data_IF_021241303067
#
_entry.id   IF_021241303067
#
_cell.length_a   1.000
_cell.length_b   1.000
_cell.length_c   1.000
_cell.angle_alpha   90.00
_cell.angle_beta   90.00
_cell.angle_gamma   90.00
#
_symmetry.space_group_name_H-M   'P 1'
#
loop_
_entity.id
_entity.type
_entity.pdbx_description
1 polymer ?
#
# COMPACT_ATOMS: atom_id res chain seq x y z
N UNK A 1 22.04 33.78 12.02
CA UNK A 1 20.64 33.09 11.31
C UNK A 1 20.90 33.55 9.25
N UNK A 2 21.14 31.95 8.86
CA UNK A 2 21.03 31.85 7.77
C UNK A 2 22.50 31.89 6.72
N UNK A 3 23.27 31.22 6.48
CA UNK A 3 23.44 30.08 5.71
C UNK A 3 23.60 28.58 5.69
N UNK A 4 22.51 28.17 6.26
CA UNK A 4 22.45 26.74 6.56
C UNK A 4 21.82 26.14 5.23
N UNK A 5 21.07 27.15 4.91
CA UNK A 5 19.61 26.76 3.93
C UNK A 5 20.73 26.89 2.12
N UNK A 6 21.74 27.17 2.13
CA UNK A 6 21.94 27.93 0.71
C UNK A 6 21.86 26.40 -0.55
N UNK A 7 21.66 26.29 -1.13
CA UNK A 7 21.29 25.04 -1.91
C UNK A 7 22.93 24.72 -2.44
N UNK A 8 23.28 23.88 -2.73
CA UNK A 8 24.73 23.32 -2.79
C UNK A 8 24.66 21.79 -3.57
N UNK A 9 26.23 21.49 -3.88
CA UNK A 9 26.29 21.05 -4.88
C UNK A 9 25.81 19.39 -4.35
N UNK A 10 25.71 18.82 -3.52
CA UNK A 10 25.20 17.77 -2.72
C UNK A 10 23.71 17.34 -2.74
N UNK A 11 22.95 18.77 -2.36
CA UNK A 11 21.53 18.67 -2.38
C UNK A 11 21.08 18.48 -4.00
N UNK A 12 21.77 18.84 -4.56
CA UNK A 12 21.42 18.96 -6.05
C UNK A 12 21.85 17.38 -6.56
N UNK A 13 22.93 17.21 -6.25
CA UNK A 13 23.46 15.40 -6.68
C UNK A 13 21.91 14.27 -5.92
N UNK A 14 21.80 14.70 -4.64
CA UNK A 14 21.10 13.88 -3.92
C UNK A 14 19.58 14.12 -4.50
N UNK A 15 19.34 15.26 -4.99
CA UNK A 15 17.97 15.26 -5.37
C UNK A 15 17.98 14.64 -7.20
N UNK A 16 19.05 15.01 -7.47
CA UNK A 16 18.81 14.36 -8.79
C UNK A 16 19.10 12.66 -9.04
N UNK A 17 19.40 12.16 -7.91
CA UNK A 17 19.50 10.74 -7.88
C UNK A 17 17.71 10.31 -7.07
N UNK A 18 16.96 11.23 -6.30
CA UNK A 18 16.07 10.84 -6.18
C UNK A 18 14.80 10.97 -7.14
N UNK A 19 14.97 11.88 -8.30
CA UNK A 19 14.19 12.57 -9.42
C UNK A 19 14.74 11.12 -10.49
N UNK A 20 15.44 10.41 -10.07
CA UNK A 20 15.92 9.11 -11.40
C UNK A 20 15.15 8.45 -10.50
N UNK A 21 15.51 8.11 -9.36
CA UNK A 21 14.66 6.71 -8.83
C UNK A 21 13.40 7.25 -8.81
N UNK A 22 12.45 7.72 -8.73
CA UNK A 22 10.91 8.11 -8.88
C UNK A 22 10.71 8.07 -10.15
N UNK A 23 11.69 8.47 -11.44
CA UNK A 23 11.19 8.35 -12.49
C UNK A 23 11.34 6.63 -13.25
N UNK A 24 12.08 6.35 -12.50
CA UNK A 24 12.10 4.87 -13.18
C UNK A 24 11.19 4.07 -12.25
N UNK A 25 11.02 4.13 -11.00
CA UNK A 25 9.13 3.74 -10.21
C UNK A 25 8.19 4.43 -11.40
N UNK A 26 8.20 5.54 -12.05
CA UNK A 26 6.80 5.74 -11.91
C UNK A 26 6.95 4.90 -14.03
N UNK A 27 7.94 5.11 -13.82
CA UNK A 27 7.89 4.30 -15.50
C UNK A 27 7.27 2.79 -15.68
N UNK A 28 7.62 2.56 -14.84
CA UNK A 28 7.23 0.54 -14.70
C UNK A 28 8.24 0.05 -15.70
N UNK A 29 9.65 0.92 -16.04
CA UNK A 29 10.54 -0.27 -17.01
C UNK A 29 11.55 -1.05 -16.47
N UNK A 30 10.88 -1.00 -14.82
CA UNK A 30 11.76 -2.14 -13.89
C UNK A 30 10.90 -2.36 -12.32
N UNK A 31 11.12 -3.40 -11.68
CA UNK A 31 10.32 -3.55 -10.68
C UNK A 31 10.79 -2.83 -9.46
N UNK A 32 9.34 -2.42 -9.36
CA UNK A 32 9.90 -0.92 -8.07
C UNK A 32 10.75 -1.39 -7.40
N UNK A 33 10.57 -2.14 -6.51
CA UNK A 33 11.81 -2.81 -5.82
C UNK A 33 13.06 -2.69 -6.26
N UNK A 34 13.16 -3.13 -7.27
CA UNK A 34 14.74 -2.92 -7.92
C UNK A 34 14.88 -1.38 -8.27
N UNK A 35 14.36 -0.30 -8.69
CA UNK A 35 14.69 0.47 -8.71
C UNK A 35 14.89 1.31 -7.63
N UNK A 36 14.18 0.85 -6.10
CA UNK A 36 14.34 1.57 -5.25
C UNK A 36 15.93 1.34 -4.59
N UNK A 37 16.25 -0.12 -4.91
CA UNK A 37 17.24 -0.38 -4.19
C UNK A 37 18.53 -0.13 -4.82
N UNK A 38 18.28 0.13 -6.08
CA UNK A 38 19.28 0.77 -7.48
C UNK A 38 19.99 2.15 -6.77
N UNK A 39 18.54 3.16 -6.65
CA UNK A 39 18.88 4.27 -6.04
C UNK A 39 19.47 4.49 -4.62
N UNK A 40 18.79 3.62 -4.04
CA UNK A 40 19.59 3.72 -2.56
C UNK A 40 21.37 3.64 -2.60
N UNK A 41 21.49 2.20 -3.20
CA UNK A 41 22.62 2.07 -3.61
C UNK A 41 23.61 3.20 -4.26
N UNK A 42 23.27 3.73 -5.29
CA UNK A 42 23.88 4.79 -6.00
C UNK A 42 24.11 6.10 -4.77
N UNK A 43 23.03 6.63 -4.11
CA UNK A 43 22.77 7.87 -2.75
C UNK A 43 24.05 7.26 -2.03
N UNK A 44 23.74 6.10 -1.51
CA UNK A 44 25.19 5.61 -0.10
C UNK A 44 26.20 5.46 -1.30
N UNK A 45 26.81 5.12 -2.22
CA UNK A 45 27.82 4.74 -2.99
C UNK A 45 28.47 6.62 -3.61
N UNK A 46 27.79 7.19 -4.17
CA UNK A 46 28.15 8.40 -4.51
C UNK A 46 28.46 9.75 -3.22
N UNK A 47 27.45 9.52 -2.35
CA UNK A 47 27.53 10.21 -0.75
C UNK A 47 28.48 9.83 -0.18
N UNK A 48 28.81 9.07 -0.06
CA UNK A 48 30.38 8.30 0.55
C UNK A 48 31.06 8.50 -0.29
N UNK A 49 31.35 8.50 -1.32
CA UNK A 49 32.35 9.03 -2.30
C UNK A 49 32.44 10.45 -2.57
N UNK A 50 32.03 11.28 -2.49
CA UNK A 50 31.87 12.77 -2.47
C UNK A 50 31.55 13.45 -0.69
N UNK A 51 31.89 12.72 0.05
CA UNK A 51 31.96 12.69 1.37
C UNK A 51 30.65 13.36 2.38
N UNK A 52 29.54 13.22 1.56
CA UNK A 52 28.21 14.38 2.07
C UNK A 52 27.49 13.34 2.41
N UNK A 53 27.48 12.02 2.58
CA UNK A 53 26.58 11.08 3.13
C UNK A 53 27.65 9.77 3.64
N UNK A 54 27.07 9.40 5.19
CA UNK A 54 28.22 8.37 5.62
C UNK A 54 27.11 6.80 5.48
N UNK A 55 27.67 6.03 5.54
CA UNK A 55 27.00 4.47 5.56
C UNK A 55 26.25 4.24 6.68
N UNK A 56 26.66 4.89 8.09
CA UNK A 56 26.00 5.36 9.68
C UNK A 56 24.79 6.49 9.25
N UNK A 57 24.57 7.09 8.39
CA UNK A 57 23.53 8.12 8.13
C UNK A 57 22.40 7.19 7.30
N UNK A 58 22.89 6.17 6.59
CA UNK A 58 22.55 5.41 6.08
C UNK A 58 21.40 4.64 6.74
N UNK A 59 22.30 3.76 7.48
CA UNK A 59 21.64 2.93 8.17
C UNK A 59 20.24 3.45 9.18
N UNK A 60 21.03 4.86 9.38
CA UNK A 60 19.94 5.61 10.51
C UNK A 60 18.90 5.99 9.59
N UNK A 61 18.76 6.43 8.51
CA UNK A 61 17.49 6.85 7.49
C UNK A 61 16.70 5.58 7.48
N UNK A 62 17.15 4.77 8.16
CA UNK A 62 16.00 3.48 7.80
C UNK A 62 15.29 3.53 8.75
N UNK A 63 13.70 3.76 8.94
CA UNK A 63 12.71 3.65 9.65
C UNK A 63 12.27 1.91 10.31
N UNK A 64 12.83 1.24 11.26
CA UNK A 64 12.56 -0.40 11.81
C UNK A 64 11.35 0.14 11.89
N UNK A 65 10.76 0.62 12.21
CA UNK A 65 9.16 0.34 13.28
C UNK A 65 8.75 0.63 11.73
N UNK A 66 8.43 1.31 10.72
CA UNK A 66 7.36 1.15 9.68
C UNK A 66 7.74 0.05 9.05
N UNK A 67 9.07 -0.53 8.44
CA UNK A 67 9.38 -1.90 8.11
C UNK A 67 8.35 -3.03 9.09
N UNK A 68 8.89 -2.72 10.51
CA UNK A 68 8.11 -4.17 11.24
C UNK A 68 7.33 -4.20 10.95
N UNK A 69 6.01 -3.16 11.31
CA UNK A 69 5.11 -2.63 11.41
C UNK A 69 4.45 -3.29 9.65
N UNK A 70 4.82 -2.62 8.80
CA UNK A 70 4.09 -3.23 7.30
C UNK A 70 4.54 -5.31 7.43
N UNK A 71 5.75 -5.17 7.99
CA UNK A 71 6.18 -7.03 7.57
C UNK A 71 5.12 -7.74 8.74
N UNK A 72 4.75 -6.93 9.99
CA UNK A 72 3.99 -7.66 10.46
C UNK A 72 2.46 -7.74 10.51
N UNK A 73 2.11 -6.75 9.80
CA UNK A 73 0.87 -6.57 8.69
C UNK A 73 0.32 -7.55 8.13
N UNK A 74 1.74 -7.91 7.22
CA UNK A 74 1.65 -8.95 5.78
C UNK A 74 1.61 -10.21 6.38
N UNK A 75 2.00 -10.65 7.69
CA UNK A 75 2.58 -11.77 8.04
C UNK A 75 0.82 -12.04 8.54
N UNK A 76 0.32 -11.03 9.48
CA UNK A 76 -1.22 -11.16 9.38
C UNK A 76 -1.98 -12.04 8.74
N UNK A 77 -1.74 -10.94 7.57
CA UNK A 77 -2.73 -11.35 6.47
C UNK A 77 -2.31 -12.78 6.03
N UNK A 78 -1.56 -12.86 5.48
CA UNK A 78 -0.06 -14.41 5.12
C UNK A 78 -1.52 -15.55 6.27
N UNK A 79 -1.29 -15.24 7.19
CA UNK A 79 -1.76 -16.46 8.34
C UNK A 79 -3.53 -16.31 8.28
N UNK A 80 -4.20 -15.47 7.95
CA UNK A 80 -5.92 -14.88 8.07
C UNK A 80 -6.16 -15.60 6.59
N UNK A 81 -5.08 -15.35 5.34
CA UNK A 81 -5.95 -15.81 4.50
C UNK A 81 -5.88 -16.84 3.89
N UNK A 82 -5.85 -18.10 4.21
CA UNK A 82 -5.65 -19.48 4.41
C UNK A 82 -6.97 -19.83 4.87
N UNK A 83 -7.27 -19.59 5.82
CA UNK A 83 -8.42 -19.52 7.59
C UNK A 83 -9.83 -19.67 6.73
N UNK A 84 -10.05 -18.96 5.54
CA UNK A 84 -11.43 -19.32 4.91
C UNK A 84 -12.03 -17.57 5.69
N UNK A 85 -11.83 -16.91 6.61
CA UNK A 85 -12.16 -16.01 7.28
C UNK A 85 -13.04 -14.93 6.30
N UNK A 86 -12.43 -14.26 5.40
CA UNK A 86 -13.21 -13.38 4.54
C UNK A 86 -13.63 -13.67 3.82
N UNK A 87 -13.91 -15.10 3.28
CA UNK A 87 -15.08 -15.71 2.66
C UNK A 87 -16.18 -16.05 3.08
N UNK A 88 -15.74 -16.67 4.66
CA UNK A 88 -17.14 -16.38 5.72
C UNK A 88 -17.73 -15.20 5.59
N UNK A 89 -17.14 -14.09 5.95
CA UNK A 89 -17.27 -12.66 6.38
C UNK A 89 -18.19 -12.52 4.93
N UNK A 90 -17.60 -12.38 4.24
CA UNK A 90 -17.87 -12.13 2.89
C UNK A 90 -20.23 -12.68 2.81
N UNK A 91 -19.70 -13.49 2.63
CA UNK A 91 -21.03 -14.65 2.95
C UNK A 91 -22.18 -14.14 3.72
N UNK A 92 -21.81 -14.18 4.79
CA UNK A 92 -22.36 -13.54 5.89
C UNK A 92 -22.77 -12.22 5.97
N UNK A 93 -21.89 -11.21 5.22
CA UNK A 93 -22.48 -9.87 4.58
C UNK A 93 -23.76 -10.13 3.68
N UNK A 94 -23.54 -10.75 2.55
CA UNK A 94 -24.32 -11.32 1.36
C UNK A 94 -25.55 -11.63 2.00
N UNK A 95 -25.97 -12.51 3.17
CA UNK A 95 -27.24 -13.30 3.85
C UNK A 95 -27.57 -11.76 4.45
N UNK A 96 -27.03 -10.82 5.48
CA UNK A 96 -27.49 -9.80 5.92
C UNK A 96 -27.86 -8.73 4.87
N UNK A 97 -27.72 -8.51 3.76
CA UNK A 97 -28.15 -7.24 2.66
C UNK A 97 -29.32 -7.76 2.24
N UNK A 98 -30.21 -8.86 1.98
CA UNK A 98 -31.38 -9.67 2.41
C UNK A 98 -31.76 -9.38 0.86
N UNK A 99 -30.83 -9.69 -0.44
CA UNK A 99 -30.64 -9.39 -1.36
C UNK A 99 -31.18 -7.87 -2.00
N UNK A 100 -30.89 -6.62 -1.23
CA UNK A 100 -31.15 -5.24 -1.67
C UNK A 100 -29.30 -5.20 -2.20
N UNK A 101 -29.43 -4.27 -3.10
CA UNK A 101 -28.12 -3.99 -4.13
C UNK A 101 -27.68 -2.81 -3.08
N UNK A 102 -28.51 -1.61 -2.43
CA UNK A 102 -27.66 -1.03 -1.82
C UNK A 102 -27.49 -0.91 -0.52
N UNK A 103 -28.25 -2.47 0.50
CA UNK A 103 -27.08 -2.86 2.13
C UNK A 103 -26.38 -3.42 1.78
N UNK A 104 -25.91 -4.33 0.35
CA UNK A 104 -24.64 -5.03 -0.06
C UNK A 104 -23.75 -4.54 -0.29
N UNK A 105 -24.07 -2.77 -0.60
CA UNK A 105 -22.53 -2.05 -1.17
C UNK A 105 -22.38 -1.29 0.03
N UNK A 106 -23.23 -1.39 1.39
CA UNK A 106 -22.96 -0.52 2.53
C UNK A 106 -22.47 -0.95 3.63
N UNK A 107 -22.50 -2.75 3.71
CA UNK A 107 -22.19 -3.63 3.86
C UNK A 107 -21.29 -4.13 4.06
N UNK A 108 -20.79 -4.39 2.52
CA UNK A 108 -19.48 -4.41 1.98
C UNK A 108 -17.79 -3.34 2.19
N UNK A 109 -18.62 -2.08 1.65
CA UNK A 109 -18.08 -0.87 2.17
C UNK A 109 -17.37 -1.02 3.16
N UNK A 110 -18.65 -1.26 4.56
CA UNK A 110 -18.08 -1.03 5.83
C UNK A 110 -16.92 -2.16 6.24
N UNK A 111 -16.89 -3.22 5.61
CA UNK A 111 -16.41 -4.22 5.73
C UNK A 111 -14.89 -4.28 5.48
N UNK A 112 -14.86 -3.64 4.20
CA UNK A 112 -13.72 -3.29 3.31
C UNK A 112 -12.83 -2.12 4.28
N UNK A 113 -13.79 -1.05 4.80
CA UNK A 113 -13.50 -0.44 5.49
C UNK A 113 -12.34 -0.76 6.60
N UNK A 114 -13.02 -1.18 7.06
CA UNK A 114 -13.31 -1.79 8.83
C UNK A 114 -11.76 -2.89 8.38
N UNK A 115 -11.66 -3.49 7.43
CA UNK A 115 -10.72 -4.46 7.77
C UNK A 115 -9.65 -3.70 7.03
N UNK A 116 -9.72 -2.76 6.15
CA UNK A 116 -8.50 -1.75 6.03
C UNK A 116 -7.84 -1.19 7.18
N UNK A 117 -8.52 -1.02 8.40
CA UNK A 117 -7.96 -0.20 8.98
C UNK A 117 -6.56 -1.30 9.67
N UNK A 118 -6.62 -2.20 9.77
CA UNK A 118 -6.13 -3.03 10.00
C UNK A 118 -4.55 -3.68 9.13
N UNK A 119 -5.31 -3.92 7.81
CA UNK A 119 -4.74 -4.57 6.82
C UNK A 119 -4.08 -3.44 5.75
N UNK A 120 -3.13 -3.77 4.95
CA UNK A 120 -2.97 -2.60 3.89
C UNK A 120 -4.22 -2.86 2.90
N UNK A 121 -4.01 -1.43 2.21
CA UNK A 121 -5.42 -1.50 1.09
C UNK A 121 -5.31 -2.23 0.32
N UNK A 122 -4.44 -2.45 -0.30
CA UNK A 122 -3.98 -3.33 -1.77
C UNK A 122 -4.56 -5.19 -1.25
N UNK A 123 -3.85 -5.56 -0.30
CA UNK A 123 -4.39 -6.31 0.03
C UNK A 123 -5.88 -7.04 0.58
N UNK A 124 -6.22 -6.23 1.18
CA UNK A 124 -7.80 -5.94 1.15
C UNK A 124 -8.52 -6.07 -0.04
N UNK A 125 -8.36 -5.22 -1.08
CA UNK A 125 -9.21 -5.13 -2.34
C UNK A 125 -8.69 -6.50 -3.00
N UNK A 126 -7.87 -6.73 -3.15
CA UNK A 126 -6.70 -8.28 -4.07
C UNK A 126 -7.71 -9.36 -3.14
N UNK A 127 -8.25 -9.65 -1.59
CA UNK A 127 -9.29 -10.60 -1.27
C UNK A 127 -10.37 -10.31 -2.01
N UNK A 128 -11.06 -9.18 -1.35
CA UNK A 128 -12.62 -9.00 -1.59
C UNK A 128 -12.88 -9.20 -3.16
N UNK A 129 -12.21 -8.20 -3.79
CA UNK A 129 -12.98 -8.15 -5.21
C UNK A 129 -13.10 -9.26 -5.99
N UNK A 130 -12.14 -10.77 -5.85
CA UNK A 130 -13.29 -11.91 -6.37
C UNK A 130 -14.22 -12.16 -5.71
N UNK A 131 -14.44 -11.57 -4.09
CA UNK A 131 -15.46 -12.99 -3.56
C UNK A 131 -16.53 -11.56 -3.82
N UNK A 132 -16.77 -10.30 -3.96
CA UNK A 132 -17.81 -9.36 -4.65
C UNK A 132 -17.84 -9.71 -5.90
N UNK A 133 -17.02 -9.67 -6.63
CA UNK A 133 -17.32 -10.41 -8.04
C UNK A 133 -18.34 -11.73 -8.40
N UNK A 134 -17.99 -12.24 -7.28
CA UNK A 134 -18.75 -13.82 -7.44
C UNK A 134 -20.14 -13.45 -6.44
N UNK A 135 -20.00 -12.77 -5.94
CA UNK A 135 -21.43 -12.17 -4.66
C UNK A 135 -22.86 -11.56 -5.78
N UNK A 136 -21.65 -10.53 -6.43
CA UNK A 136 -22.23 -10.08 -7.32
C UNK A 136 -23.16 -10.50 -8.55
N UNK A 137 -22.37 -11.42 -9.03
CA UNK A 137 -22.90 -12.63 -10.06
C UNK A 137 -24.27 -13.53 -9.20
N UNK A 138 -24.03 -13.97 -8.50
CA UNK A 138 -24.59 -14.72 -7.81
C UNK A 138 -25.89 -14.50 -7.60
N UNK A 139 -26.33 -12.80 -7.37
CA UNK A 139 -27.42 -12.13 -7.13
C UNK A 139 -27.91 -11.66 -9.06
N UNK A 140 -27.07 -11.65 -9.78
CA UNK A 140 -27.57 -10.77 -10.73
C UNK A 140 -27.62 -8.91 -11.03
N UNK A 141 -26.05 -8.86 -10.37
CA UNK A 141 -26.01 -7.87 -10.01
C UNK A 141 -24.95 -7.06 -10.90
N UNK A 142 -24.61 -5.85 -11.30
CA UNK A 142 -23.48 -5.41 -11.97
C UNK A 142 -22.21 -5.52 -10.82
N UNK A 143 -21.32 -5.84 -10.70
CA UNK A 143 -19.62 -5.93 -9.73
C UNK A 143 -19.52 -4.79 -9.76
N UNK A 144 -19.39 -3.53 -10.47
CA UNK A 144 -18.49 -2.62 -10.89
C UNK A 144 -18.65 -1.25 -10.10
N UNK A 145 -19.57 -0.94 -9.29
CA UNK A 145 -20.05 -0.21 -8.56
C UNK A 145 -19.74 -0.38 -6.64
N UNK A 146 -19.50 -1.88 -6.71
CA UNK A 146 -19.25 -2.36 -5.24
C UNK A 146 -17.79 -2.24 -5.33
N UNK A 147 -17.28 -3.15 -6.56
CA UNK A 147 -15.80 -2.94 -6.54
C UNK A 147 -15.30 -1.12 -6.31
N UNK A 148 -15.91 -0.74 -7.13
CA UNK A 148 -15.36 0.37 -7.05
C UNK A 148 -15.56 1.72 -5.25
N UNK A 149 -16.89 1.01 -5.12
CA UNK A 149 -17.24 1.49 -3.79
C UNK A 149 -15.72 0.79 -2.90
N UNK A 150 -15.73 -0.64 -3.03
CA UNK A 150 -14.30 -0.98 -2.35
C UNK A 150 -13.25 -0.80 -2.02
N UNK A 151 -12.81 -0.14 -3.68
CA UNK A 151 -11.84 0.59 -3.57
C UNK A 151 -11.45 2.26 -3.18
N UNK A 152 -12.02 2.81 -2.53
CA UNK A 152 -12.27 4.04 -2.70
C UNK A 152 -12.32 3.78 -1.11
N UNK A 153 -12.99 3.17 -0.31
CA UNK A 153 -13.48 2.71 0.83
C UNK A 153 -12.23 2.00 1.09
N UNK A 154 -11.35 1.15 0.76
CA UNK A 154 -10.24 0.56 1.76
C UNK A 154 -9.21 1.81 1.83
N UNK A 155 -9.04 2.61 0.73
CA UNK A 155 -7.85 3.84 0.93
C UNK A 155 -8.35 4.62 2.11
N UNK A 156 -9.95 5.29 2.30
CA UNK A 156 -10.22 5.67 3.51
C UNK A 156 -10.05 5.07 4.82
N UNK A 157 -10.24 3.37 4.87
CA UNK A 157 -9.92 3.04 5.77
C UNK A 157 -8.75 3.01 6.87
N UNK A 158 -8.18 2.82 5.39
CA UNK A 158 -6.36 2.50 5.75
C UNK A 158 -5.29 3.71 6.02
N UNK A 159 -6.07 4.90 5.75
CA UNK A 159 -5.36 5.63 6.44
C UNK A 159 -6.23 6.65 7.62
N UNK A 160 -6.69 5.79 8.36
CA UNK A 160 -7.36 6.00 9.58
C UNK A 160 -6.75 5.85 10.60
N UNK A 161 -5.49 4.87 10.68
CA UNK A 161 -4.21 4.12 10.96
C UNK A 161 -2.89 4.55 10.81
#
# INVERSE_FOLDING_TARGET
MDKALAFNGAMAIAGGILVAAYALIFSEAMHRTSAAVIGAVIMVGVGTWLGFYSQEQAIMAIDANTMLLLTGMMILVGMLKPTGGFEYLAIRIAKLAARSPRLLLVYLGLAVSVISMFLDNVTTVVIFAPLTVLIAQLLGLNPLPYLMSEAMLSNIGGIAT
#
